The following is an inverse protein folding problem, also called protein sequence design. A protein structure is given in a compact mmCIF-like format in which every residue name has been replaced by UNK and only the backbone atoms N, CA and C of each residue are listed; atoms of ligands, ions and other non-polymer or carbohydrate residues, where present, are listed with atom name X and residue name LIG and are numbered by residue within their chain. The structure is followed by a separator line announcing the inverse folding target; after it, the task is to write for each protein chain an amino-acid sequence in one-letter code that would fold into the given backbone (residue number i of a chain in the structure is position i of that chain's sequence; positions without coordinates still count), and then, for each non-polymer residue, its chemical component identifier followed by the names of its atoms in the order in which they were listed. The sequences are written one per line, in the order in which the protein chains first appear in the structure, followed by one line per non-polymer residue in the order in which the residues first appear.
data_IF_840952668817
#
_entry.id   IF_840952668817
#
_cell.length_a   1.000
_cell.length_b   1.000
_cell.length_c   1.000
_cell.angle_alpha   90.00
_cell.angle_beta   90.00
_cell.angle_gamma   90.00
#
_symmetry.space_group_name_H-M   'P 1'
#
loop_
_entity.id
_entity.type
_entity.pdbx_description
1 polymer ?
#
# COMPACT_ATOMS: atom_id res chain seq x y z
N UNK A 1 2.97 22.36 -13.31
CA UNK A 1 2.41 22.04 -11.64
C UNK A 1 3.19 20.76 -11.28
N UNK A 2 3.60 20.19 -10.57
CA UNK A 2 4.52 18.90 -10.03
C UNK A 2 3.39 18.22 -8.90
N UNK A 3 3.27 17.07 -10.03
CA UNK A 3 2.73 16.04 -9.32
C UNK A 3 3.39 15.01 -9.02
N UNK A 4 3.01 14.74 -7.39
CA UNK A 4 3.81 13.58 -7.14
C UNK A 4 3.47 12.41 -6.88
N UNK A 5 3.24 11.22 -7.74
CA UNK A 5 2.91 10.20 -7.44
C UNK A 5 4.08 8.98 -7.30
N UNK A 6 3.41 8.69 -6.40
CA UNK A 6 3.90 7.44 -5.60
C UNK A 6 3.43 6.56 -5.36
N UNK A 7 4.07 5.07 -4.92
CA UNK A 7 3.25 3.79 -5.00
C UNK A 7 3.71 3.01 -3.87
N UNK A 8 3.63 3.03 -2.63
CA UNK A 8 3.99 2.03 -0.95
C UNK A 8 3.28 1.11 -1.38
N UNK A 9 4.02 -0.08 -0.72
CA UNK A 9 3.85 -1.34 -0.18
C UNK A 9 4.12 -1.63 0.66
N UNK A 10 2.85 -2.26 1.80
CA UNK A 10 3.41 -1.96 3.30
C UNK A 10 2.45 -3.48 3.84
N UNK A 11 3.52 -3.91 4.46
CA UNK A 11 3.30 -5.20 5.22
C UNK A 11 3.15 -5.45 6.54
N UNK A 12 1.97 -6.01 6.94
CA UNK A 12 1.30 -6.33 8.44
C UNK A 12 1.35 -7.56 8.50
N UNK A 13 2.12 -7.94 10.14
CA UNK A 13 2.05 -9.05 10.75
C UNK A 13 0.84 -9.15 11.53
N UNK A 14 -0.23 -10.43 11.24
CA UNK A 14 -1.05 -11.04 11.70
C UNK A 14 -2.11 -10.10 12.94
N UNK A 15 -3.31 -10.00 12.80
CA UNK A 15 -3.70 -9.10 13.81
C UNK A 15 -4.79 -7.99 13.79
N UNK A 16 -4.68 -6.82 12.38
CA UNK A 16 -5.74 -6.18 12.46
C UNK A 16 -4.68 -5.20 12.01
N UNK A 17 -5.35 -4.63 11.34
CA UNK A 17 -4.97 -2.81 11.20
C UNK A 17 -5.34 -2.47 12.92
N UNK A 18 -6.31 -2.92 13.53
CA UNK A 18 -6.34 -2.74 14.82
C UNK A 18 -5.98 -1.77 15.35
N UNK A 19 -4.54 -2.41 15.39
CA UNK A 19 -3.26 -1.90 16.44
C UNK A 19 -2.10 -0.88 15.91
N UNK A 20 -2.43 -0.52 15.11
CA UNK A 20 -1.53 0.69 14.09
C UNK A 20 -0.39 1.14 14.72
N UNK A 21 0.19 -0.12 14.87
CA UNK A 21 1.64 0.01 14.87
C UNK A 21 2.73 0.09 13.84
N UNK A 22 3.06 0.68 12.78
CA UNK A 22 4.36 0.78 11.82
C UNK A 22 4.52 -0.27 10.77
N UNK A 23 3.97 -0.17 9.52
CA UNK A 23 4.47 -1.41 8.71
C UNK A 23 5.93 -1.86 8.92
N UNK A 24 5.76 -3.51 9.17
CA UNK A 24 7.00 -4.09 9.53
C UNK A 24 7.82 -4.33 8.09
N UNK A 25 7.49 -3.95 7.22
CA UNK A 25 7.96 -3.75 5.90
C UNK A 25 6.85 -2.44 4.78
N UNK A 26 8.56 -1.11 4.42
CA UNK A 26 7.45 -0.28 3.70
C UNK A 26 8.26 -0.41 1.82
N UNK A 27 7.76 -0.61 1.25
CA UNK A 27 8.92 -0.51 -0.25
C UNK A 27 7.97 0.47 -0.87
N UNK A 28 9.01 1.61 -1.53
CA UNK A 28 8.24 2.73 -2.49
C UNK A 28 8.84 2.53 -4.04
N UNK A 29 7.55 2.73 -4.77
CA UNK A 29 8.03 2.77 -6.19
C UNK A 29 7.51 3.83 -7.10
N UNK A 30 8.09 4.01 -7.98
CA UNK A 30 7.35 5.06 -9.29
C UNK A 30 6.11 4.08 -9.98
N UNK A 31 5.93 3.31 -9.74
CA UNK A 31 5.43 2.49 -10.93
C UNK A 31 4.38 1.18 -9.90
N UNK A 32 2.58 1.75 -10.58
CA UNK A 32 1.83 0.43 -10.42
C UNK A 32 2.22 -0.76 -10.29
N UNK A 33 2.84 -1.40 -11.76
CA UNK A 33 2.78 -2.62 -11.85
C UNK A 33 4.21 -3.15 -11.13
N UNK A 34 5.30 -2.40 -10.55
CA UNK A 34 6.58 -2.76 -10.27
C UNK A 34 5.53 -2.82 -8.67
N UNK A 35 4.78 -2.00 -7.98
CA UNK A 35 4.37 -2.01 -6.54
C UNK A 35 3.51 -3.44 -6.33
N UNK A 36 2.70 -3.55 -7.38
CA UNK A 36 1.71 -4.84 -7.57
C UNK A 36 2.54 -6.21 -7.10
N UNK A 37 3.56 -6.33 -8.15
CA UNK A 37 4.48 -7.43 -8.38
C UNK A 37 5.53 -7.64 -7.21
N UNK A 38 5.80 -6.72 -6.39
CA UNK A 38 6.41 -6.36 -5.26
C UNK A 38 5.46 -6.55 -3.95
N UNK A 39 4.29 -6.15 -4.16
CA UNK A 39 3.33 -6.63 -2.79
C UNK A 39 2.86 -8.62 -2.92
N UNK A 40 2.29 -9.04 -4.10
CA UNK A 40 2.82 -10.18 -4.37
C UNK A 40 3.73 -11.06 -3.64
N UNK A 41 5.23 -10.55 -4.02
CA UNK A 41 6.27 -11.16 -4.10
C UNK A 41 6.45 -11.15 -2.51
N UNK A 42 5.83 -10.15 -1.82
CA UNK A 42 6.24 -10.05 -0.30
C UNK A 42 5.16 -10.82 0.64
N UNK A 43 3.27 -10.86 0.24
CA UNK A 43 2.47 -11.78 0.55
C UNK A 43 3.24 -13.30 0.30
N UNK A 44 3.66 -13.85 -1.06
CA UNK A 44 4.22 -14.99 -1.10
C UNK A 44 5.02 -15.56 -0.19
N UNK A 45 6.02 -14.41 0.30
CA UNK A 45 7.68 -14.74 1.05
C UNK A 45 6.96 -14.62 2.61
N UNK A 46 5.81 -14.34 2.90
CA UNK A 46 5.17 -14.18 4.18
C UNK A 46 3.80 -14.09 4.44
N UNK A 47 3.51 -15.04 4.81
CA UNK A 47 1.84 -15.73 4.56
C UNK A 47 1.67 -15.09 5.75
N UNK A 48 2.43 -14.71 6.86
CA UNK A 48 1.62 -14.20 7.67
C UNK A 48 1.55 -12.44 7.52
N UNK A 49 1.80 -12.11 6.75
CA UNK A 49 1.50 -10.59 6.37
C UNK A 49 0.71 -10.09 5.62
N UNK A 50 -0.39 -9.47 6.12
CA UNK A 50 -1.31 -8.75 5.29
C UNK A 50 -0.59 -7.76 4.12
N UNK A 51 -0.63 -7.50 3.19
CA UNK A 51 -0.08 -7.00 2.11
C UNK A 51 -0.67 -5.75 1.33
N UNK A 52 -0.62 -4.72 1.87
CA UNK A 52 -0.91 -3.66 1.16
C UNK A 52 -0.36 -2.78 -0.15
N UNK A 53 -1.36 -2.41 -1.45
CA UNK A 53 -0.33 -0.99 -2.09
C UNK A 53 -0.96 0.20 -1.75
N UNK A 54 -0.61 0.81 -1.88
CA UNK A 54 -0.84 2.56 -1.22
C UNK A 54 -0.22 3.06 -2.46
N UNK A 55 -1.54 4.02 -3.56
CA UNK A 55 -1.03 4.94 -4.29
C UNK A 55 -1.42 6.44 -3.26
N UNK A 56 -0.33 6.96 -3.34
CA UNK A 56 -0.34 7.85 -2.91
C UNK A 56 0.42 9.46 -3.71
N UNK A 57 -0.88 10.52 -4.29
CA UNK A 57 -1.00 11.38 -4.95
C UNK A 57 -0.73 12.74 -4.67
N UNK A 58 0.03 13.53 -5.07
CA UNK A 58 0.15 14.89 -4.48
C UNK A 58 -0.22 15.65 -5.41
N UNK A 59 -1.32 16.61 -5.86
CA UNK A 59 -1.48 17.53 -6.63
C UNK A 59 -1.90 18.59 -5.99
N UNK A 60 -1.40 19.81 -6.47
CA UNK A 60 -1.37 21.35 -5.67
C UNK A 60 -1.61 21.18 -4.17
N UNK A 61 -1.21 20.35 -3.92
CA UNK A 61 -1.16 20.38 -2.12
C UNK A 61 -2.80 19.65 -1.36
N UNK A 62 -3.10 19.25 -2.19
CA UNK A 62 -4.23 17.82 -2.35
C UNK A 62 -3.48 16.41 -2.05
N UNK A 63 -3.01 15.93 -0.98
CA UNK A 63 -2.46 14.63 -1.09
C UNK A 63 -4.06 13.47 -1.55
N UNK A 64 -3.82 12.47 -2.66
CA UNK A 64 -4.94 11.53 -2.68
C UNK A 64 -4.50 10.34 -2.07
N UNK A 65 -5.20 9.26 -1.32
CA UNK A 65 -4.58 8.29 -1.22
C UNK A 65 -5.49 6.79 -1.76
N UNK A 66 -5.06 6.40 -2.13
CA UNK A 66 -5.83 4.86 -2.61
C UNK A 66 -5.02 3.79 -2.37
N UNK A 67 -5.53 2.69 -2.08
CA UNK A 67 -5.49 1.67 -0.84
C UNK A 67 -5.77 -0.03 -2.35
N UNK A 68 -4.86 -1.00 -2.44
CA UNK A 68 -5.62 -1.92 -2.79
C UNK A 68 -4.65 -3.33 -2.30
N UNK A 69 -5.65 -3.91 -2.21
CA UNK A 69 -5.24 -5.62 -1.49
C UNK A 69 -3.95 -6.04 -2.34
N UNK A 70 -2.97 -7.37 -1.91
CA UNK A 70 -2.51 -7.67 -2.65
C UNK A 70 -2.55 -8.46 -4.17
N UNK A 71 -4.07 -8.81 -4.26
CA UNK A 71 -4.39 -9.80 -5.46
C UNK A 71 -4.36 -8.54 -6.48
N UNK A 72 -4.80 -7.38 -5.78
CA UNK A 72 -4.80 -6.33 -7.34
C UNK A 72 -6.50 -5.60 -6.64
N UNK A 73 -7.26 -6.15 -5.99
CA UNK A 73 -8.53 -5.97 -5.73
C UNK A 73 -8.32 -4.48 -5.02
N UNK A 74 -9.46 -3.94 -5.39
CA UNK A 74 -9.40 -1.92 -5.37
C UNK A 74 -10.41 -2.10 -3.65
N UNK A 75 -9.49 -1.79 -2.86
CA UNK A 75 -10.20 -1.66 -1.27
C UNK A 75 -10.90 -0.60 -1.09
N UNK A 76 -12.66 -0.09 -1.26
CA UNK A 76 -12.85 0.89 -1.12
C UNK A 76 -13.10 1.64 0.10
N UNK A 77 -12.77 0.40 1.30
CA UNK A 77 -12.26 0.71 2.28
C UNK A 77 -10.67 1.25 2.85
N UNK A 78 -10.16 2.48 2.04
CA UNK A 78 -9.10 3.09 1.92
C UNK A 78 -9.76 3.68 3.53
N UNK A 79 -8.93 2.98 4.47
CA UNK A 79 -9.71 3.77 5.70
C UNK A 79 -10.31 4.81 6.23
N UNK A 80 -11.95 4.06 6.86
CA UNK A 80 -12.49 5.39 7.48
C UNK A 80 -11.48 5.55 8.76
N UNK A 81 -11.34 7.00 8.76
CA UNK A 81 -10.33 6.93 9.96
C UNK A 81 -11.40 7.70 10.95
#
# INVERSE_FOLDING_TARGET
MSSKKVWSVEGYEEHGVENHREADMTESFTNEAEARKAAKKMADKYDNLDVYVIYTSTVNGKTEERFFNSDGSYSEEGFEW
#
